data_IF_320465511147
#
_entry.id   IF_320465511147
#
_cell.length_a   1.000
_cell.length_b   1.000
_cell.length_c   1.000
_cell.angle_alpha   90.00
_cell.angle_beta   90.00
_cell.angle_gamma   90.00
#
_symmetry.space_group_name_H-M   'P 1'
#
loop_
_entity.id
_entity.type
_entity.pdbx_description
1 polymer ?
#
# COMPACT_ATOMS: atom_id res chain seq x y z
N UNK A 1 -3.72 9.61 -14.06
CA UNK A 1 -4.19 10.34 -12.75
C UNK A 1 -5.67 10.10 -13.31
N UNK A 2 -6.69 10.76 -12.62
CA UNK A 2 -8.22 11.16 -13.42
C UNK A 2 -8.55 10.63 -14.34
N UNK A 3 -7.84 11.71 -15.26
CA UNK A 3 -8.28 11.01 -16.71
C UNK A 3 -7.22 9.54 -17.25
N UNK A 4 -7.27 8.75 -16.43
CA UNK A 4 -6.03 8.04 -17.22
C UNK A 4 -6.87 6.31 -18.19
N UNK A 5 -7.90 6.12 -17.16
CA UNK A 5 -9.34 5.54 -17.28
C UNK A 5 -10.11 5.56 -18.35
N UNK A 6 -10.26 4.98 -19.38
CA UNK A 6 -11.51 5.09 -20.81
C UNK A 6 -12.78 6.00 -19.77
N UNK A 7 -13.46 5.41 -19.16
CA UNK A 7 -14.54 6.00 -18.22
C UNK A 7 -14.43 6.64 -17.84
N UNK A 8 -13.55 7.78 -17.60
CA UNK A 8 -13.20 9.21 -17.56
C UNK A 8 -12.26 9.96 -18.34
N UNK A 9 -12.55 9.29 -19.52
CA UNK A 9 -11.71 10.29 -20.81
C UNK A 9 -10.62 9.99 -21.28
N UNK A 10 -10.15 8.90 -20.57
CA UNK A 10 -8.41 8.10 -21.53
C UNK A 10 -8.39 7.87 -22.52
N UNK A 11 -7.24 7.19 -23.02
CA UNK A 11 -6.85 6.53 -24.13
C UNK A 11 -6.42 5.36 -24.05
N UNK A 12 -5.97 4.83 -22.71
CA UNK A 12 -5.55 3.71 -22.60
C UNK A 12 -6.36 2.69 -22.04
N UNK A 13 -6.23 1.50 -23.04
CA UNK A 13 -7.03 0.78 -22.90
C UNK A 13 -7.28 -0.26 -21.64
N UNK A 14 -8.46 0.50 -20.97
CA UNK A 14 -8.52 -0.41 -19.57
C UNK A 14 -10.32 -0.82 -19.23
N UNK A 15 -10.38 -1.92 -20.38
CA UNK A 15 -11.98 -2.52 -20.54
C UNK A 15 -12.32 -3.63 -19.49
N UNK A 16 -11.41 -3.79 -18.29
CA UNK A 16 -12.10 -4.50 -17.31
C UNK A 16 -12.74 -3.28 -15.91
N UNK A 17 -11.68 -2.23 -15.87
CA UNK A 17 -11.87 -0.72 -15.14
C UNK A 17 -13.64 -0.21 -15.94
N UNK A 18 -13.45 0.37 -17.45
CA UNK A 18 -14.40 0.52 -18.01
C UNK A 18 -15.71 -0.20 -17.55
N UNK A 19 -15.78 -1.01 -17.37
CA UNK A 19 -16.89 -2.51 -17.43
C UNK A 19 -17.24 -2.26 -16.17
N UNK A 20 -16.53 -2.39 -14.86
CA UNK A 20 -16.91 -2.03 -13.73
C UNK A 20 -17.21 -0.84 -13.62
N UNK A 21 -16.60 0.34 -13.64
CA UNK A 21 -17.20 1.68 -13.41
C UNK A 21 -18.71 1.77 -14.80
N UNK A 22 -19.31 1.22 -15.49
CA UNK A 22 -20.55 1.00 -16.08
C UNK A 22 -21.51 0.30 -15.65
N UNK A 23 -21.23 -0.16 -14.87
CA UNK A 23 -22.05 -1.37 -13.74
C UNK A 23 -21.96 -1.15 -12.27
N UNK A 24 -21.36 0.25 -12.18
CA UNK A 24 -21.22 0.55 -10.35
C UNK A 24 -21.64 2.32 -10.55
N UNK A 25 -21.11 2.50 -9.83
CA UNK A 25 -20.90 4.24 -9.16
C UNK A 25 -19.56 4.61 -9.62
N UNK A 26 -19.37 6.03 -9.99
CA UNK A 26 -17.92 6.61 -10.78
C UNK A 26 -18.42 8.16 -9.44
N UNK A 27 -17.57 8.71 -8.86
CA UNK A 27 -17.08 9.39 -7.93
C UNK A 27 -15.99 10.79 -8.92
N UNK A 28 -16.84 11.78 -9.37
CA UNK A 28 -15.92 13.15 -10.00
C UNK A 28 -15.21 13.22 -8.94
N UNK A 29 -15.62 13.52 -7.53
CA UNK A 29 -15.36 14.57 -6.27
C UNK A 29 -14.87 13.48 -5.11
N UNK A 30 -13.84 12.30 -5.50
CA UNK A 30 -12.97 11.71 -4.30
C UNK A 30 -11.70 12.49 -4.51
N UNK A 31 -11.20 12.08 -2.97
CA UNK A 31 -10.12 13.01 -3.00
C UNK A 31 -8.74 11.79 -1.87
N UNK A 32 -7.93 12.52 -2.07
CA UNK A 32 -6.35 11.52 -1.45
C UNK A 32 -6.19 12.41 -0.99
N UNK A 33 -4.80 11.54 -0.27
CA UNK A 33 -3.65 13.08 0.15
C UNK A 33 -3.19 13.10 -0.77
N UNK A 34 -1.67 13.83 -0.44
CA UNK A 34 -1.01 14.60 -2.01
C UNK A 34 -0.04 13.33 -2.08
N UNK A 35 0.10 12.43 -1.09
CA UNK A 35 0.83 11.23 -1.27
C UNK A 35 0.73 10.10 -1.21
N UNK A 36 1.55 9.18 -1.18
CA UNK A 36 0.67 7.94 -1.07
C UNK A 36 0.98 6.76 0.31
N UNK A 37 2.32 7.02 1.24
CA UNK A 37 1.98 6.56 2.59
C UNK A 37 1.19 7.41 3.49
N UNK A 38 0.69 8.47 3.32
CA UNK A 38 -0.30 9.38 3.60
C UNK A 38 -1.41 9.05 3.50
N UNK A 39 -2.01 8.84 1.99
CA UNK A 39 -3.11 8.40 1.55
C UNK A 39 -3.56 6.76 2.44
N UNK A 40 -2.62 6.03 2.26
CA UNK A 40 -2.78 4.67 2.88
C UNK A 40 -2.68 4.86 4.11
N UNK A 41 -2.49 5.53 4.76
CA UNK A 41 -2.73 5.07 6.30
C UNK A 41 -4.08 5.81 6.50
N UNK A 42 -4.57 7.19 5.73
CA UNK A 42 -5.97 7.43 6.00
C UNK A 42 -6.79 6.18 5.97
N UNK A 43 -6.66 5.52 4.55
CA UNK A 43 -7.63 4.33 3.81
C UNK A 43 -7.01 3.50 4.96
N UNK A 44 -6.23 2.81 5.65
CA UNK A 44 -6.23 1.66 6.40
C UNK A 44 -7.10 2.00 7.69
N UNK A 45 -7.39 3.16 8.22
CA UNK A 45 -7.83 3.61 9.47
C UNK A 45 -8.98 4.45 9.42
N UNK A 46 -9.26 5.14 8.25
CA UNK A 46 -10.41 6.28 8.45
C UNK A 46 -9.89 7.18 9.28
N UNK A 47 -8.56 7.66 9.16
CA UNK A 47 -8.18 8.90 10.47
C UNK A 47 -7.12 9.49 9.82
N UNK A 48 -7.17 10.99 9.92
CA UNK A 48 -5.81 11.96 9.13
C UNK A 48 -4.71 11.27 9.15
N UNK A 49 -3.97 11.48 8.65
CA UNK A 49 -2.48 10.80 8.43
C UNK A 49 -1.41 11.21 9.48
N UNK A 50 -1.79 12.62 9.58
CA UNK A 50 -1.33 13.28 11.08
C UNK A 50 -1.39 13.06 12.02
N UNK A 51 -2.72 11.81 12.63
CA UNK A 51 -3.13 11.55 13.19
C UNK A 51 -2.47 10.11 13.77
N UNK A 52 -2.12 9.28 12.30
CA UNK A 52 -1.56 8.04 12.75
C UNK A 52 0.06 7.68 12.27
N UNK A 53 0.50 9.15 12.38
CA UNK A 53 2.49 8.95 12.02
C UNK A 53 3.08 8.95 10.63
N UNK A 54 2.00 9.50 9.98
CA UNK A 54 2.14 9.54 8.82
C UNK A 54 2.10 11.04 8.22
N UNK A 55 2.43 11.66 9.06
CA UNK A 55 2.12 13.33 8.58
C UNK A 55 2.76 13.55 7.08
N UNK A 56 3.71 12.82 7.10
CA UNK A 56 4.63 12.72 5.37
C UNK A 56 5.49 11.24 5.28
N UNK A 57 5.35 11.32 3.68
CA UNK A 57 6.12 10.03 3.83
C UNK A 57 8.08 10.17 4.35
N UNK A 58 7.74 8.97 5.05
CA UNK A 58 9.19 8.77 6.22
C UNK A 58 10.68 9.32 4.91
N UNK A 59 10.52 9.10 4.17
CA UNK A 59 11.81 9.07 3.07
C UNK A 59 12.07 10.85 2.74
N UNK A 60 10.58 11.33 3.06
CA UNK A 60 10.11 12.44 2.69
C UNK A 60 10.19 13.83 4.08
N UNK A 61 10.37 13.29 4.91
CA UNK A 61 10.42 14.01 6.51
C UNK A 61 11.47 15.09 6.52
N UNK A 62 10.86 15.99 6.51
CA UNK A 62 11.76 17.52 6.73
C UNK A 62 12.60 18.03 7.92
N UNK A 63 13.79 18.48 8.00
CA UNK A 63 13.81 18.61 10.02
C UNK A 63 13.26 19.12 10.57
N UNK A 64 11.82 19.96 10.16
CA UNK A 64 10.74 20.42 11.44
C UNK A 64 10.29 19.51 11.47
N UNK A 65 9.99 18.42 10.79
CA UNK A 65 9.47 17.26 11.13
C UNK A 65 9.68 16.40 12.41
N UNK A 66 10.41 16.08 12.55
CA UNK A 66 11.66 15.15 12.78
C UNK A 66 11.10 14.92 14.02
N UNK A 67 10.89 13.71 15.07
CA UNK A 67 10.64 13.80 16.20
C UNK A 67 9.02 14.54 16.69
N UNK A 68 8.46 15.11 15.64
CA UNK A 68 6.90 15.51 16.10
C UNK A 68 6.15 14.58 16.19
N UNK A 69 5.13 15.04 17.08
CA UNK A 69 3.40 14.14 17.15
C UNK A 69 3.23 13.81 16.00
N UNK A 70 2.97 12.52 15.14
CA UNK A 70 2.06 12.36 13.98
C UNK A 70 3.28 12.16 12.63
N UNK A 71 4.32 12.45 13.02
CA UNK A 71 5.16 12.21 11.99
C UNK A 71 6.34 11.01 12.50
N UNK A 72 6.13 9.75 12.73
CA UNK A 72 7.04 8.84 12.82
C UNK A 72 7.23 8.34 12.06
N UNK A 73 6.65 8.34 10.32
CA UNK A 73 6.90 7.81 9.45
C UNK A 73 6.92 6.30 9.60
N UNK A 74 6.14 5.77 10.07
CA UNK A 74 5.34 4.75 9.77
C UNK A 74 3.56 4.73 10.89
N UNK A 75 2.84 3.78 10.29
CA UNK A 75 1.35 3.84 10.47
C UNK A 75 1.15 3.38 11.72
N UNK A 76 0.73 4.20 13.16
CA UNK A 76 0.39 4.05 14.05
C UNK A 76 -0.21 2.38 14.55
N UNK A 77 0.61 1.65 15.62
CA UNK A 77 -0.36 0.93 16.30
C UNK A 77 -1.23 1.11 17.52
N UNK A 78 -1.58 1.96 17.57
CA UNK A 78 -2.36 2.89 18.71
C UNK A 78 -3.66 2.60 17.92
N UNK A 79 -3.67 2.27 16.70
CA UNK A 79 -5.37 2.80 15.72
C UNK A 79 -5.17 1.40 14.69
N UNK A 80 -6.38 0.30 15.18
CA UNK A 80 -6.33 -0.42 14.10
C UNK A 80 -6.72 -0.46 12.85
N UNK A 81 -6.19 -0.67 12.03
CA UNK A 81 -6.87 -0.81 10.04
C UNK A 81 -8.00 -1.59 9.98
N UNK A 82 -8.32 -1.18 9.16
CA UNK A 82 -9.69 -1.91 8.66
C UNK A 82 -9.70 -3.37 8.22
N UNK A 83 -8.34 -3.51 7.92
CA UNK A 83 -7.95 -5.62 8.24
C UNK A 83 -8.32 -6.11 9.71
N UNK A 84 -7.60 -5.45 10.39
CA UNK A 84 -7.77 -5.88 11.88
C UNK A 84 -9.05 -6.19 12.54
N UNK A 85 -9.65 -4.43 12.08
CA UNK A 85 -11.42 -5.04 12.27
C UNK A 85 -12.17 -5.85 11.46
N UNK A 86 -11.73 -6.29 10.07
CA UNK A 86 -12.25 -7.22 9.68
C UNK A 86 -12.05 -8.58 9.95
N UNK A 87 -10.70 -8.80 9.98
CA UNK A 87 -10.49 -10.55 10.75
C UNK A 87 -11.27 -10.47 11.77
N UNK A 88 -11.12 -9.62 12.92
CA UNK A 88 -12.15 -9.60 14.15
C UNK A 88 -13.04 -10.00 14.01
N UNK A 89 -13.88 -9.73 12.50
CA UNK A 89 -15.39 -10.14 12.65
C UNK A 89 -15.38 -11.36 11.58
N UNK A 90 -14.42 -12.24 11.53
CA UNK A 90 -14.39 -13.16 10.62
C UNK A 90 -14.34 -13.16 9.32
N UNK A 91 -13.44 -12.40 8.56
CA UNK A 91 -13.16 -11.65 6.89
C UNK A 91 -11.96 -12.69 6.88
N UNK A 92 -11.64 -13.06 6.26
CA UNK A 92 -10.19 -13.52 5.69
C UNK A 92 -9.79 -12.09 4.97
N UNK A 93 -8.41 -12.04 4.95
CA UNK A 93 -8.12 -10.47 4.89
C UNK A 93 -6.95 -11.14 4.02
N UNK A 94 -6.16 -10.60 2.77
CA UNK A 94 -5.78 -10.53 1.83
C UNK A 94 -5.05 -9.13 1.50
N UNK A 95 -3.29 -9.66 1.46
CA UNK A 95 -2.69 -8.28 0.47
C UNK A 95 -1.76 -8.63 -0.60
N UNK A 96 -2.24 -8.25 -1.55
CA UNK A 96 -1.00 -8.19 -2.91
C UNK A 96 -0.98 -6.92 -2.88
N UNK A 97 0.60 -6.62 -3.60
CA UNK A 97 0.98 -5.24 -3.70
C UNK A 97 1.58 -4.55 -2.91
N UNK A 98 1.39 -3.11 -2.80
CA UNK A 98 2.63 -1.96 -1.77
C UNK A 98 2.34 -1.49 -0.96
N UNK A 99 2.85 -1.89 0.58
CA UNK A 99 2.29 -1.57 1.96
C UNK A 99 2.64 -0.27 1.77
N UNK A 100 4.31 0.32 2.27
CA UNK A 100 4.53 1.26 2.19
C UNK A 100 4.00 2.11 3.89
N UNK A 101 3.82 1.38 4.69
CA UNK A 101 3.26 1.53 5.84
C UNK A 101 3.89 1.54 7.07
N UNK A 102 5.25 0.65 6.57
CA UNK A 102 6.24 0.71 7.90
C UNK A 102 6.95 -0.60 7.65
N UNK A 103 8.32 -0.71 8.11
CA UNK A 103 9.42 -1.65 7.61
C UNK A 103 9.13 -2.50 8.33
N UNK A 104 9.52 -2.50 10.32
CA UNK A 104 9.50 -3.32 11.42
C UNK A 104 8.55 -4.42 11.17
N UNK A 105 8.56 -5.68 11.87
CA UNK A 105 8.05 -6.74 11.70
C UNK A 105 6.63 -6.40 12.55
N UNK A 106 6.33 -5.61 13.67
CA UNK A 106 5.63 -5.69 13.91
C UNK A 106 4.58 -4.28 13.40
N UNK A 107 4.98 -3.89 12.00
CA UNK A 107 4.46 -2.79 11.16
C UNK A 107 3.90 -3.40 9.52
N UNK A 108 4.36 -4.65 9.38
CA UNK A 108 4.31 -5.18 8.23
C UNK A 108 2.51 -5.59 8.15
N UNK A 109 2.34 -6.28 6.54
CA UNK A 109 0.86 -6.26 6.62
C UNK A 109 -0.07 -7.58 7.78
N UNK A 110 0.93 -8.41 7.57
CA UNK A 110 0.87 -9.38 8.75
C UNK A 110 0.05 -8.91 10.06
N UNK A 111 1.17 -8.30 10.49
CA UNK A 111 1.24 -7.98 11.69
C UNK A 111 -0.33 -7.20 12.02
N UNK A 112 -0.43 -6.23 10.67
CA UNK A 112 -1.30 -4.95 10.48
C UNK A 112 -2.81 -5.72 10.00
N UNK A 113 -3.15 -6.73 9.89
CA UNK A 113 -4.94 -7.52 10.02
C UNK A 113 -4.37 -8.42 9.09
N UNK A 114 -3.51 -8.66 8.12
CA UNK A 114 -3.59 -9.70 7.10
C UNK A 114 -2.82 -10.73 6.99
N UNK A 115 -3.98 -11.96 6.83
CA UNK A 115 -4.07 -13.08 7.10
C UNK A 115 -3.21 -14.25 5.97
N UNK A 116 -3.06 -13.27 4.50
CA UNK A 116 -2.05 -14.01 3.75
C UNK A 116 -1.80 -12.56 3.38
N UNK A 117 -0.32 -12.82 3.08
CA UNK A 117 -0.01 -11.28 2.36
C UNK A 117 1.91 -12.05 1.13
N UNK A 118 1.27 -10.80 0.18
CA UNK A 118 2.72 -10.81 -0.85
C UNK A 118 2.70 -9.66 -1.56
N UNK A 119 3.92 -8.81 -0.33
CA UNK A 119 3.69 -7.99 -0.29
C UNK A 119 5.15 -6.85 -0.33
N UNK A 120 5.36 -5.76 -0.90
CA UNK A 120 6.48 -5.12 -1.16
C UNK A 120 5.85 -4.03 -0.45
N UNK A 121 7.18 -3.90 0.59
CA UNK A 121 7.06 -3.19 1.80
C UNK A 121 7.55 -1.91 1.45
N UNK A 122 8.19 -1.33 0.40
CA UNK A 122 8.97 -0.30 -0.23
C UNK A 122 8.06 0.57 -0.32
N UNK A 123 8.34 1.59 -0.92
CA UNK A 123 7.38 3.13 -2.01
C UNK A 123 8.97 2.56 -3.46
N UNK A 124 8.47 2.81 -4.85
CA UNK A 124 9.32 2.63 -5.43
C UNK A 124 9.88 1.38 -6.06
N UNK A 125 9.20 0.29 -5.70
CA UNK A 125 9.82 -0.88 -6.17
C UNK A 125 9.87 -1.22 -7.47
N UNK A 126 10.44 -1.96 -8.05
CA UNK A 126 10.46 -2.65 -9.62
C UNK A 126 9.33 -3.69 -9.76
N UNK A 127 9.01 -3.55 -10.91
CA UNK A 127 7.69 -4.95 -11.54
C UNK A 127 8.43 -6.15 -12.01
N UNK A 128 9.34 -5.65 -12.27
CA UNK A 128 10.22 -6.81 -12.69
C UNK A 128 11.16 -7.85 -11.96
N UNK A 129 12.07 -6.91 -10.55
CA UNK A 129 12.69 -7.67 -10.45
C UNK A 129 12.64 -7.04 -7.97
N UNK A 130 14.00 -6.99 -7.40
CA UNK A 130 14.27 -6.64 -6.08
C UNK A 130 14.56 -5.16 -6.36
N UNK A 131 14.91 -4.41 -7.53
CA UNK A 131 15.88 -3.50 -7.51
C UNK A 131 14.52 -2.25 -7.30
N UNK A 132 15.09 -1.53 -5.99
CA UNK A 132 14.09 -0.52 -5.20
C UNK A 132 15.38 0.64 -6.01
N UNK A 133 14.56 2.17 -5.03
CA UNK A 133 14.67 3.27 -5.51
C UNK A 133 15.84 4.38 -4.36
N UNK A 134 16.84 4.53 -4.74
CA UNK A 134 17.97 5.43 -4.36
C UNK A 134 17.53 5.93 -3.37
N UNK A 135 16.24 6.78 -3.21
CA UNK A 135 15.55 7.58 -2.40
C UNK A 135 14.64 6.70 -1.32
N UNK A 136 14.91 5.56 -1.37
CA UNK A 136 14.26 4.67 -0.15
C UNK A 136 15.39 3.61 0.58
N UNK A 137 15.45 2.39 -0.51
CA UNK A 137 15.93 1.79 -0.51
C UNK A 137 16.40 0.66 -1.76
N UNK A 138 17.93 0.23 -1.98
CA UNK A 138 18.80 0.61 -3.53
C UNK A 138 17.82 -1.26 -3.85
N UNK A 139 17.09 -2.27 -2.67
CA UNK A 139 16.98 -3.14 -2.49
C UNK A 139 15.46 -3.28 -1.97
N UNK A 140 14.70 -3.21 -2.73
CA UNK A 140 13.17 -3.58 -2.23
C UNK A 140 12.88 -4.83 -1.25
N UNK A 141 12.81 -4.58 -0.13
CA UNK A 141 12.04 -5.70 0.89
C UNK A 141 10.60 -5.62 0.37
N UNK A 142 10.16 -7.27 0.30
CA UNK A 142 9.02 -7.95 0.45
C UNK A 142 8.49 -9.04 1.63
N UNK A 143 7.44 -9.45 1.82
CA UNK A 143 7.32 -10.36 2.57
C UNK A 143 5.96 -10.75 2.03
N UNK A 144 6.34 -12.16 2.73
CA UNK A 144 5.02 -13.57 2.18
C UNK A 144 4.94 -13.88 3.56
N UNK A 145 3.16 -14.25 3.35
CA UNK A 145 3.01 -14.53 4.77
C UNK A 145 3.53 -14.28 6.08
N UNK A 146 4.13 -12.71 6.34
CA UNK A 146 4.46 -12.59 7.86
C UNK A 146 6.15 -12.49 7.70
N UNK A 147 6.61 -13.10 6.77
CA UNK A 147 8.02 -13.60 6.52
C UNK A 147 8.63 -12.65 5.48
N UNK A 148 9.86 -11.96 5.71
CA UNK A 148 10.77 -10.95 5.01
C UNK A 148 11.11 -12.28 3.88
N UNK A 149 11.24 -12.13 2.41
CA UNK A 149 11.28 -12.85 1.27
C UNK A 149 13.29 -12.04 1.16
N UNK A 150 14.01 -12.69 0.60
CA UNK A 150 15.12 -12.24 0.02
C UNK A 150 15.27 -12.63 -1.21
N UNK A 151 14.85 -13.52 -2.04
CA UNK A 151 14.48 -13.74 -3.25
C UNK A 151 12.71 -13.95 -3.73
N UNK A 152 12.69 -13.23 -4.94
CA UNK A 152 11.71 -13.48 -5.69
C UNK A 152 11.05 -14.74 -6.88
N UNK A 153 10.32 -15.08 -6.81
CA UNK A 153 10.25 -16.02 -7.67
C UNK A 153 10.99 -15.90 -9.01
N UNK A 154 11.18 -17.48 -9.87
CA UNK A 154 11.52 -17.35 -10.78
C UNK A 154 10.69 -16.54 -12.30
N UNK A 155 11.10 -15.20 -12.88
CA UNK A 155 10.37 -14.49 -14.07
C UNK A 155 9.54 -13.75 -13.24
N UNK A 156 10.13 -12.75 -12.33
CA UNK A 156 9.07 -12.23 -11.52
C UNK A 156 8.66 -11.27 -12.08
N UNK A 157 7.02 -11.11 -12.25
CA UNK A 157 6.38 -9.62 -13.09
C UNK A 157 5.43 -9.27 -12.04
N UNK A 158 5.07 -8.56 -11.29
CA UNK A 158 4.12 -7.95 -9.99
C UNK A 158 2.96 -8.55 -10.07
N UNK A 159 2.12 -7.95 -11.95
CA UNK A 159 0.59 -8.79 -11.97
C UNK A 159 0.91 -10.05 -11.66
N UNK A 160 1.27 -10.70 -12.46
CA UNK A 160 1.11 -12.03 -12.47
C UNK A 160 1.21 -12.65 -11.28
N UNK A 161 2.52 -12.41 -10.41
CA UNK A 161 3.08 -13.04 -9.17
C UNK A 161 1.80 -13.32 -7.85
N UNK A 162 1.41 -11.40 -8.42
CA UNK A 162 0.61 -11.32 -7.21
C UNK A 162 -0.75 -12.21 -7.38
N UNK A 163 -1.24 -12.27 -8.78
CA UNK A 163 -2.21 -12.62 -8.88
C UNK A 163 -2.09 -14.53 -8.45
N UNK A 164 -0.74 -15.14 -9.05
CA UNK A 164 -0.48 -16.49 -8.46
C UNK A 164 -0.09 -17.06 -6.86
N UNK A 165 -0.14 -15.58 -6.33
CA UNK A 165 0.18 -15.84 -4.75
C UNK A 165 -0.75 -15.92 -4.15
N UNK A 166 -2.40 -14.43 -4.85
CA UNK A 166 -3.24 -14.85 -3.70
C UNK A 166 -4.81 -15.60 -4.07
N UNK A 167 -4.66 -15.71 -5.63
CA UNK A 167 -5.75 -16.78 -6.12
C UNK A 167 -5.16 -18.02 -6.43
#
# INVERSE_FOLDING_TARGET
>A
GFSDLGAFGGEIRTPNLDKLAGQGVRFTDFYVGATCSPTRAMLMTGMDNHRVGLGNMYEQTAPNQLGRIGYTGVLSTQVPTIAERLRGNGYHTYMAGKWHLGHAPDHIPHARGFERDFTLINAAGSHFDMTGSAFENEVSEFTEDGKYINKLPPNYYSTRTYTEKMV
#
